data_IF_961035498145
#
_entry.id   IF_961035498145
#
_cell.length_a   1.000
_cell.length_b   1.000
_cell.length_c   1.000
_cell.angle_alpha   90.00
_cell.angle_beta   90.00
_cell.angle_gamma   90.00
#
_symmetry.space_group_name_H-M   'P 1'
#
loop_
_entity.id
_entity.type
_entity.pdbx_description
1 polymer ?
#
# COMPACT_ATOMS: atom_id res chain seq x y z
N UNK A 1 -25.45 -7.02 17.16
CA UNK A 1 -24.65 -6.19 18.62
C UNK A 1 -23.24 -5.66 17.79
N UNK A 2 -22.83 -4.60 18.56
CA UNK A 2 -21.85 -3.44 18.48
C UNK A 2 -20.69 -4.58 18.96
N UNK A 3 -19.97 -4.48 17.83
CA UNK A 3 -18.77 -5.11 17.72
C UNK A 3 -17.89 -3.91 19.22
N UNK A 4 -17.29 -5.28 20.00
CA UNK A 4 -16.69 -4.24 21.20
C UNK A 4 -15.32 -3.31 20.97
N UNK A 5 -14.59 -3.71 19.30
CA UNK A 5 -13.51 -2.44 19.22
C UNK A 5 -14.21 -2.20 17.72
N UNK A 6 -13.15 -0.97 17.48
CA UNK A 6 -13.68 -0.78 15.99
C UNK A 6 -12.54 -1.69 15.60
N UNK A 7 -13.22 -1.20 13.59
CA UNK A 7 -12.76 -1.74 12.74
C UNK A 7 -11.21 -1.53 12.53
N UNK A 8 -10.36 -2.46 12.41
CA UNK A 8 -9.25 -1.82 11.70
C UNK A 8 -8.98 -1.48 10.40
N UNK A 9 -8.01 -0.57 9.38
CA UNK A 9 -8.46 -0.39 8.33
C UNK A 9 -7.02 -0.37 7.56
N UNK A 10 -6.73 -0.56 6.78
CA UNK A 10 -5.27 -0.10 5.43
C UNK A 10 -5.98 0.50 4.63
N UNK A 11 -6.19 1.62 4.34
CA UNK A 11 -6.31 2.83 3.20
C UNK A 11 -5.38 2.94 2.33
N UNK A 12 -5.26 2.72 1.22
CA UNK A 12 -4.27 2.94 0.16
C UNK A 12 -4.54 3.16 -1.13
N UNK A 13 -3.84 3.41 -2.10
CA UNK A 13 -4.08 3.54 -3.48
C UNK A 13 -3.00 2.62 -4.33
N UNK A 14 -3.13 2.55 -5.87
CA UNK A 14 -2.77 1.80 -6.79
C UNK A 14 -1.16 2.22 -6.44
N UNK A 15 -0.62 1.34 -6.73
CA UNK A 15 1.51 1.57 -6.43
C UNK A 15 1.80 2.09 -4.65
N UNK A 16 0.84 2.16 -4.03
CA UNK A 16 1.34 2.51 -2.74
C UNK A 16 2.05 1.72 -1.35
N UNK A 17 2.53 0.64 -1.92
CA UNK A 17 3.22 -0.49 -1.39
C UNK A 17 1.96 -1.33 -0.64
N UNK A 18 0.82 -1.55 -1.12
CA UNK A 18 -0.36 -2.35 -0.65
C UNK A 18 -0.36 -3.64 -0.83
N UNK A 19 0.65 -4.67 -1.60
CA UNK A 19 1.13 -5.49 -1.33
C UNK A 19 2.01 -6.02 -0.08
N UNK A 20 2.82 -5.55 0.02
CA UNK A 20 3.66 -5.35 1.77
C UNK A 20 2.75 -5.07 2.59
N UNK A 21 2.27 -3.87 2.94
CA UNK A 21 1.23 -3.75 3.99
C UNK A 21 -0.15 -4.89 3.84
N UNK A 22 -0.60 -5.35 2.94
CA UNK A 22 -1.54 -6.60 3.28
C UNK A 22 -0.74 -7.97 3.69
N UNK A 23 0.14 -7.67 3.02
CA UNK A 23 1.20 -9.35 3.91
C UNK A 23 1.27 -9.06 5.55
N UNK A 24 1.48 -7.63 5.65
CA UNK A 24 1.76 -7.50 7.13
C UNK A 24 0.53 -7.92 8.12
N UNK A 25 -0.43 -7.30 7.74
CA UNK A 25 -1.90 -7.37 7.95
C UNK A 25 -2.14 -8.41 8.00
N UNK A 26 -1.91 -9.54 6.99
CA UNK A 26 -2.55 -11.11 7.03
C UNK A 26 -1.74 -12.02 7.99
N UNK A 27 -0.27 -11.45 8.27
CA UNK A 27 0.14 -12.41 9.38
C UNK A 27 -0.03 -11.84 10.61
N UNK A 28 -0.35 -10.65 10.59
CA UNK A 28 -1.32 -10.07 12.05
C UNK A 28 -2.30 -10.25 12.10
N UNK A 29 -2.83 -10.98 11.27
CA UNK A 29 -4.80 -11.45 11.29
C UNK A 29 -4.45 -12.68 11.80
N UNK A 30 -3.60 -13.68 11.60
CA UNK A 30 -2.99 -14.90 11.49
C UNK A 30 -2.55 -14.89 13.29
N UNK A 31 -1.96 -14.54 13.22
CA UNK A 31 -1.45 -14.08 15.29
C UNK A 31 -2.76 -13.81 15.80
N UNK A 32 -3.42 -12.35 15.67
CA UNK A 32 -4.38 -11.95 16.86
C UNK A 32 -5.75 -12.75 16.51
N UNK A 33 -5.59 -13.91 15.53
CA UNK A 33 -7.34 -14.65 14.91
C UNK A 33 -8.81 -13.62 14.85
N UNK A 34 -8.18 -12.57 14.22
CA UNK A 34 -9.23 -11.79 13.79
C UNK A 34 -9.58 -11.56 12.67
N UNK A 35 -10.17 -11.37 11.82
CA UNK A 35 -11.37 -11.54 10.17
C UNK A 35 -10.15 -10.37 9.71
N UNK A 36 -9.59 -10.76 8.38
CA UNK A 36 -8.91 -9.54 7.70
C UNK A 36 -9.72 -10.17 6.18
N UNK A 37 -10.00 -9.11 5.81
CA UNK A 37 -10.69 -9.22 4.07
C UNK A 37 -9.45 -7.75 3.56
N UNK A 38 -9.41 -8.55 2.03
CA UNK A 38 -8.68 -7.80 1.02
C UNK A 38 -9.26 -7.71 0.14
N UNK A 39 -9.61 -6.00 0.02
CA UNK A 39 -10.21 -5.36 -1.23
C UNK A 39 -9.18 -4.44 -1.64
N UNK A 40 -9.53 -5.14 -3.19
CA UNK A 40 -9.17 -4.10 -4.25
C UNK A 40 -10.12 -3.10 -4.68
N UNK A 41 -11.03 -2.98 -5.05
CA UNK A 41 -12.08 -2.21 -5.38
C UNK A 41 -13.55 -2.38 -4.82
N UNK A 42 -14.25 -1.35 -5.45
CA UNK A 42 -15.75 -1.68 -5.51
C UNK A 42 -16.57 -3.47 -5.42
N UNK A 43 -15.84 -3.66 -6.41
CA UNK A 43 -16.12 -5.10 -7.37
C UNK A 43 -16.16 -5.87 -5.71
N UNK A 44 -15.20 -6.30 -5.71
CA UNK A 44 -15.15 -6.84 -4.18
C UNK A 44 -16.35 -6.90 -2.70
N UNK A 45 -16.81 -5.99 -3.15
CA UNK A 45 -18.00 -5.66 -2.45
C UNK A 45 -19.50 -5.23 -2.15
N UNK A 46 -19.48 -5.32 -3.76
CA UNK A 46 -20.78 -4.72 -4.76
C UNK A 46 -20.98 -3.31 -4.42
N UNK A 47 -19.94 -2.51 -4.12
CA UNK A 47 -20.73 -1.09 -4.05
C UNK A 47 -20.97 -0.40 -2.02
N UNK A 48 -21.63 -1.89 -1.44
CA UNK A 48 -21.84 -1.50 -0.08
C UNK A 48 -20.95 -2.44 0.89
N UNK A 49 -19.53 -1.35 0.95
CA UNK A 49 -18.66 -2.34 1.93
C UNK A 49 -19.11 -2.52 3.64
N UNK A 50 -20.00 -1.59 3.88
CA UNK A 50 -20.67 -1.40 5.46
C UNK A 50 -21.41 -3.19 5.47
N UNK A 51 -22.09 -3.47 4.61
CA UNK A 51 -22.42 -4.82 4.65
C UNK A 51 -22.11 -6.07 4.22
N UNK A 52 -20.87 -5.32 3.63
CA UNK A 52 -19.75 -6.55 2.79
C UNK A 52 -19.38 -6.95 3.91
N UNK A 53 -19.17 -5.65 5.13
CA UNK A 53 -18.09 -6.52 6.50
C UNK A 53 -18.80 -6.60 7.58
N UNK A 54 -19.91 -6.74 7.87
CA UNK A 54 -21.19 -7.34 8.39
C UNK A 54 -21.57 -8.51 8.04
N UNK A 55 -21.77 -8.91 6.65
CA UNK A 55 -21.88 -10.49 6.30
C UNK A 55 -20.59 -11.20 6.57
N UNK A 56 -19.19 -10.85 6.54
CA UNK A 56 -18.20 -11.23 6.81
C UNK A 56 -17.42 -11.74 8.04
N UNK A 57 -18.41 -10.80 8.60
CA UNK A 57 -17.54 -10.56 10.18
C UNK A 57 -15.97 -9.72 10.47
N UNK A 58 -15.48 -9.25 9.37
CA UNK A 58 -14.73 -8.68 9.21
C UNK A 58 -14.66 -7.46 10.36
N UNK A 59 -13.05 -7.70 10.98
CA UNK A 59 -12.37 -7.30 11.84
C UNK A 59 -11.24 -6.42 11.39
N UNK A 60 -10.78 -6.60 10.03
CA UNK A 60 -9.32 -5.75 9.62
C UNK A 60 -9.44 -5.72 8.02
N UNK A 61 -9.55 -4.64 7.75
CA UNK A 61 -9.74 -4.18 6.10
C UNK A 61 -8.38 -3.59 5.76
N UNK A 62 -7.79 -4.54 3.98
CA UNK A 62 -7.00 -3.64 3.50
C UNK A 62 -7.82 -3.54 1.93
N UNK A 63 -7.96 -1.91 2.37
CA UNK A 63 -9.07 -1.82 0.62
C UNK A 63 -8.00 -0.68 -0.05
N UNK A 64 -7.02 -1.30 -0.97
CA UNK A 64 -6.28 -0.99 -1.92
C UNK A 64 -6.26 0.39 -2.83
N UNK A 65 -7.57 0.05 -3.29
CA UNK A 65 -7.67 1.80 -4.30
C UNK A 65 -9.15 2.22 -3.45
N UNK A 66 -9.04 3.16 -2.34
CA UNK A 66 -9.77 3.56 -1.59
C UNK A 66 -10.11 4.78 -2.15
N UNK A 67 -11.56 4.60 -1.99
CA UNK A 67 -12.53 5.93 -2.23
C UNK A 67 -12.80 5.90 -1.09
N UNK A 68 -13.48 7.84 -0.94
CA UNK A 68 -13.91 8.41 0.52
C UNK A 68 -15.06 7.78 0.21
N UNK A 69 -16.15 8.19 -0.72
CA UNK A 69 -17.84 7.33 -0.66
C UNK A 69 -17.48 6.27 -0.06
N UNK A 70 -17.06 5.14 0.03
CA UNK A 70 -17.39 4.24 0.66
C UNK A 70 -17.10 4.23 2.27
N UNK A 71 -16.09 5.36 2.85
CA UNK A 71 -15.80 4.96 4.16
C UNK A 71 -17.05 6.06 4.74
N UNK A 72 -18.09 6.38 4.46
CA UNK A 72 -18.25 7.60 5.13
C UNK A 72 -20.11 6.69 5.70
N UNK A 73 -19.76 5.55 5.52
CA UNK A 73 -20.92 4.70 6.13
C UNK A 73 -20.43 3.52 7.27
N UNK A 74 -18.76 3.31 7.27
CA UNK A 74 -18.09 2.46 8.22
C UNK A 74 -18.88 2.65 9.13
N UNK A 75 -18.93 1.37 9.95
CA UNK A 75 -18.52 1.43 11.55
C UNK A 75 -17.32 2.23 12.19
N UNK A 76 -17.58 2.59 13.46
CA UNK A 76 -16.06 2.76 14.09
C UNK A 76 -14.90 2.31 13.68
N UNK A 77 -13.91 3.14 13.17
CA UNK A 77 -12.40 2.44 12.81
C UNK A 77 -11.55 3.50 13.37
N UNK A 78 -10.49 2.74 13.39
CA UNK A 78 -9.15 3.37 13.17
C UNK A 78 -8.60 2.45 11.88
N UNK A 79 -7.73 3.88 11.51
CA UNK A 79 -6.94 3.73 10.07
C UNK A 79 -5.64 4.33 10.09
N UNK A 80 -4.95 3.18 9.47
CA UNK A 80 -3.64 4.13 8.44
C UNK A 80 -4.17 4.29 6.82
N UNK A 81 -3.54 5.26 6.22
CA UNK A 81 -3.58 5.70 4.94
C UNK A 81 -2.22 6.05 4.66
N UNK A 82 -2.11 5.46 3.43
CA UNK A 82 -0.47 5.68 2.72
C UNK A 82 -0.55 5.85 1.11
N UNK A 83 -0.23 6.89 1.20
CA UNK A 83 0.40 7.99 -0.21
C UNK A 83 1.73 7.79 -0.56
N UNK A 84 1.63 7.99 -2.05
CA UNK A 84 2.93 7.92 -2.52
C UNK A 84 3.72 8.96 -3.84
N UNK A 85 5.25 9.71 -3.45
CA UNK A 85 4.70 10.43 -4.80
C UNK A 85 4.55 10.48 -5.98
N UNK A 86 3.46 10.97 -6.33
CA UNK A 86 2.93 10.88 -7.71
C UNK A 86 3.46 10.64 -8.95
N UNK A 87 4.76 11.14 -8.77
CA UNK A 87 5.84 10.83 -10.00
C UNK A 87 6.52 9.57 -10.42
N UNK A 88 6.90 8.89 -8.53
CA UNK A 88 7.27 7.77 -8.66
C UNK A 88 6.16 7.01 -8.29
N UNK A 89 5.32 7.07 -8.50
CA UNK A 89 3.84 6.43 -8.62
C UNK A 89 3.75 6.09 -9.60
N UNK A 90 3.77 7.44 -11.01
CA UNK A 90 3.72 6.60 -12.67
C UNK A 90 4.94 5.86 -12.71
N UNK A 91 6.03 5.86 -12.37
CA UNK A 91 7.43 5.36 -12.60
C UNK A 91 7.14 3.66 -12.47
N UNK A 92 6.52 3.39 -11.12
CA UNK A 92 6.31 2.17 -10.65
C UNK A 92 5.03 1.67 -11.70
N UNK A 93 4.15 2.36 -11.35
CA UNK A 93 2.92 1.74 -12.46
C UNK A 93 3.37 1.34 -13.98
N UNK A 94 4.24 2.33 -14.53
CA UNK A 94 4.73 1.74 -15.78
C UNK A 94 5.41 0.62 -15.87
N UNK A 95 6.78 0.21 -15.26
CA UNK A 95 7.16 -0.79 -15.20
C UNK A 95 6.24 -2.34 -14.84
N UNK A 96 5.62 -1.74 -13.79
CA UNK A 96 4.21 -2.85 -13.34
C UNK A 96 3.71 -3.33 -14.29
N UNK A 97 2.75 -2.29 -14.94
CA UNK A 97 1.64 -2.71 -16.31
C UNK A 97 2.80 -2.94 -17.45
N UNK A 98 4.21 -2.79 -17.63
CA UNK A 98 4.34 -3.40 -18.69
C UNK A 98 5.03 -4.53 -18.39
N UNK A 99 5.36 -5.28 -17.07
CA UNK A 99 5.65 -6.88 -17.32
C UNK A 99 5.16 -7.33 -16.21
N UNK A 100 4.74 -7.18 -14.59
CA UNK A 100 4.66 -7.73 -13.59
C UNK A 100 3.09 -7.69 -12.92
N UNK A 101 2.07 -6.65 -12.99
CA UNK A 101 0.95 -6.63 -12.97
C UNK A 101 0.04 -7.71 -13.52
N UNK A 102 -1.02 -8.49 -12.25
CA UNK A 102 -1.64 -9.25 -13.01
C UNK A 102 -3.05 -8.62 -13.62
N UNK A 103 -3.64 -9.39 -15.17
CA UNK A 103 -4.44 -8.75 -15.85
C UNK A 103 -5.95 -9.96 -15.61
N UNK A 104 -5.61 -10.87 -14.93
CA UNK A 104 -6.92 -11.62 -14.39
C UNK A 104 -8.31 -10.67 -14.16
N UNK A 105 -8.34 -9.85 -12.70
CA UNK A 105 -8.93 -8.78 -12.21
C UNK A 105 -9.20 -7.47 -12.70
N UNK A 106 -8.05 -7.35 -13.96
CA UNK A 106 -7.89 -5.91 -14.55
C UNK A 106 -8.09 -5.69 -15.81
N UNK A 107 -9.26 -6.30 -16.65
CA UNK A 107 -9.23 -6.69 -18.58
C UNK A 107 -8.83 -5.30 -19.33
N UNK A 108 -9.09 -4.17 -18.25
CA UNK A 108 -8.53 -3.18 -19.05
C UNK A 108 -6.75 -2.87 -19.30
N UNK A 109 -6.30 -3.33 -18.53
CA UNK A 109 -4.60 -3.73 -18.33
C UNK A 109 -4.07 -4.42 -19.74
N UNK A 110 -4.80 -5.23 -20.49
CA UNK A 110 -4.40 -6.08 -21.68
C UNK A 110 -4.15 -5.41 -22.99
N UNK A 111 -5.32 -4.54 -23.09
CA UNK A 111 -4.65 -3.42 -24.19
C UNK A 111 -4.16 -2.49 -24.12
N UNK A 112 -3.79 -1.77 -23.01
CA UNK A 112 -3.08 -0.83 -22.79
C UNK A 112 -1.51 -1.38 -22.63
N UNK A 113 -1.29 -2.64 -21.73
CA UNK A 113 0.16 -3.07 -22.12
C UNK A 113 0.31 -3.50 -23.50
N UNK A 114 -0.10 -3.99 -24.38
CA UNK A 114 0.03 -3.88 -25.61
C UNK A 114 0.84 -2.89 -26.45
N UNK A 115 -0.04 -1.81 -26.12
CA UNK A 115 0.05 -0.23 -26.35
C UNK A 115 1.47 0.18 -25.78
N UNK A 116 2.15 0.05 -24.39
CA UNK A 116 2.79 0.01 -24.11
C UNK A 116 4.12 -0.60 -24.46
N UNK A 117 3.81 -1.82 -25.15
CA UNK A 117 5.09 -2.91 -25.90
C UNK A 117 5.33 -2.17 -27.25
N UNK A 118 4.35 -1.11 -27.84
CA UNK A 118 4.29 -0.54 -28.91
C UNK A 118 5.16 0.68 -29.57
N UNK A 119 5.33 1.59 -28.16
CA UNK A 119 5.81 2.55 -28.51
C UNK A 119 7.09 2.98 -27.27
N UNK A 120 7.94 4.62 -27.27
CA UNK A 120 9.05 4.14 -26.92
C UNK A 120 8.66 4.65 -25.14
N UNK A 121 9.79 4.28 -24.30
CA UNK A 121 9.51 4.70 -22.62
C UNK A 121 9.07 5.99 -22.36
N UNK A 122 9.24 7.09 -23.18
CA UNK A 122 8.96 8.26 -22.65
C UNK A 122 7.19 8.21 -23.04
N UNK A 123 6.77 7.60 -23.96
CA UNK A 123 5.29 7.86 -25.10
C UNK A 123 4.71 6.75 -23.49
N UNK A 124 5.44 5.68 -22.94
CA UNK A 124 4.77 4.81 -23.01
C UNK A 124 4.67 5.29 -21.15
N UNK A 125 5.18 6.27 -20.75
CA UNK A 125 4.87 7.33 -19.39
C UNK A 125 3.83 8.07 -19.58
N UNK A 126 3.83 8.60 -20.40
CA UNK A 126 2.79 9.55 -20.95
C UNK A 126 1.96 9.23 -21.19
N UNK A 127 1.55 7.96 -21.72
CA UNK A 127 -0.15 7.20 -21.90
C UNK A 127 -0.41 6.81 -20.04
N UNK A 128 0.76 6.39 -19.44
CA UNK A 128 0.44 6.14 -17.87
C UNK A 128 -0.55 6.78 -17.32
N UNK A 129 0.26 8.64 -17.54
CA UNK A 129 -0.38 9.84 -16.78
C UNK A 129 -2.01 9.90 -17.03
N UNK A 130 -2.30 9.31 -17.86
CA UNK A 130 -4.15 9.50 -17.86
C UNK A 130 -4.33 8.04 -17.52
N UNK A 131 -3.85 6.78 -17.82
CA UNK A 131 -4.42 5.29 -17.52
C UNK A 131 -4.53 5.31 -16.04
N UNK A 132 -3.84 6.00 -15.10
CA UNK A 132 -3.75 6.27 -13.78
C UNK A 132 -4.69 7.24 -12.98
N UNK A 133 -5.71 8.11 -13.80
CA UNK A 133 -6.30 9.07 -13.46
C UNK A 133 -7.33 8.63 -12.10
N UNK A 134 -7.81 7.59 -12.15
CA UNK A 134 -8.59 6.69 -11.24
C UNK A 134 -7.49 6.74 -9.68
N UNK A 135 -6.20 6.58 -9.57
CA UNK A 135 -5.81 6.54 -8.51
C UNK A 135 -5.36 7.84 -8.39
N UNK A 136 -4.87 8.60 -9.03
CA UNK A 136 -4.59 10.44 -8.79
C UNK A 136 -5.59 11.15 -8.26
N UNK A 137 -6.61 10.69 -9.14
CA UNK A 137 -8.18 11.54 -8.64
C UNK A 137 -8.35 10.84 -6.81
N UNK A 138 -8.76 9.70 -6.68
CA UNK A 138 -8.99 9.31 -5.18
C UNK A 138 -7.64 9.55 -4.63
N UNK A 139 -6.61 9.99 -4.87
CA UNK A 139 -5.93 10.49 -3.71
C UNK A 139 -6.40 12.25 -3.86
N UNK A 140 -6.79 13.16 -4.82
CA UNK A 140 -7.01 14.04 -4.70
C UNK A 140 -8.25 14.52 -4.00
N UNK A 141 -9.15 13.44 -3.80
CA UNK A 141 -10.66 13.33 -3.30
C UNK A 141 -10.59 12.91 -1.78
N UNK A 142 -9.48 12.59 -1.24
CA UNK A 142 -9.06 12.00 0.13
C UNK A 142 -9.10 12.96 1.05
N UNK A 143 -10.16 12.69 2.05
CA UNK A 143 -10.10 13.99 3.43
C UNK A 143 -8.89 13.42 4.27
N UNK A 144 -8.14 14.26 3.79
CA UNK A 144 -6.47 14.17 4.99
C UNK A 144 -6.58 14.61 6.06
N UNK A 145 -7.71 15.19 6.84
CA UNK A 145 -8.05 15.46 8.12
C UNK A 145 -8.70 15.13 8.69
N UNK A 146 -8.84 13.53 9.11
CA UNK A 146 -9.50 12.38 9.58
C UNK A 146 -8.92 12.31 10.66
N UNK A 147 -9.29 12.69 11.90
CA UNK A 147 -9.08 11.93 13.18
C UNK A 147 -8.98 10.68 13.82
N UNK A 148 -9.59 9.64 12.56
CA UNK A 148 -9.47 8.37 13.14
C UNK A 148 -9.21 7.87 12.13
N UNK A 149 -7.68 8.30 11.32
CA UNK A 149 -6.93 8.04 10.16
C UNK A 149 -5.63 8.36 10.41
N UNK A 150 -4.57 7.50 10.55
CA UNK A 150 -2.84 8.19 10.69
C UNK A 150 -2.39 8.21 9.01
N UNK A 151 -2.17 9.35 8.76
CA UNK A 151 -1.67 9.64 7.22
C UNK A 151 -0.11 9.08 7.67
N UNK A 152 0.25 8.67 5.71
CA UNK A 152 1.35 8.41 5.87
C UNK A 152 2.19 8.65 5.18
N UNK A 153 3.19 8.70 4.52
CA UNK A 153 4.30 8.80 3.15
C UNK A 153 4.95 7.34 2.67
N UNK A 154 4.81 6.77 1.89
CA UNK A 154 5.53 5.05 1.80
C UNK A 154 6.76 5.59 1.75
N UNK A 155 7.11 6.46 1.27
CA UNK A 155 8.87 6.97 1.81
C UNK A 155 9.23 7.00 3.17
N UNK A 156 8.20 7.11 3.90
CA UNK A 156 8.80 7.02 5.60
C UNK A 156 8.74 5.48 5.91
N UNK A 157 7.62 4.78 5.42
CA UNK A 157 8.25 3.59 6.07
C UNK A 157 8.40 2.81 4.88
N UNK A 158 9.02 2.98 3.93
CA UNK A 158 10.33 1.98 3.45
C UNK A 158 11.54 2.76 4.32
N UNK A 159 12.05 4.51 4.70
CA UNK A 159 13.31 4.17 5.39
C UNK A 159 13.11 3.90 6.39
N UNK A 160 12.39 4.19 7.39
CA UNK A 160 12.14 3.56 9.10
C UNK A 160 11.26 2.80 8.97
N UNK A 161 10.88 1.28 8.22
CA UNK A 161 9.64 0.47 8.76
C UNK A 161 9.51 0.24 9.98
N UNK A 162 10.45 0.00 10.98
CA UNK A 162 10.16 -0.69 12.66
C UNK A 162 9.49 0.84 13.32
N UNK A 163 10.06 1.65 13.41
CA UNK A 163 9.32 2.54 13.56
C UNK A 163 7.76 3.40 13.41
N UNK A 164 7.80 3.46 12.16
CA UNK A 164 6.76 3.83 11.55
C UNK A 164 5.71 2.80 11.46
N UNK A 165 5.83 1.51 11.76
CA UNK A 165 4.38 0.31 12.16
C UNK A 165 4.43 0.41 13.66
N UNK A 166 5.09 0.52 14.24
CA UNK A 166 5.23 0.60 15.76
C UNK A 166 4.40 1.76 15.90
N UNK A 167 4.16 2.91 15.41
CA UNK A 167 3.47 4.06 15.17
C UNK A 167 1.80 3.71 14.66
N UNK A 168 2.27 2.85 13.53
CA UNK A 168 1.19 2.19 13.12
C UNK A 168 0.06 1.38 14.04
N UNK A 169 0.70 0.79 14.67
CA UNK A 169 0.09 -0.30 15.66
C UNK A 169 -0.20 0.55 17.12
N UNK A 170 0.48 1.52 17.44
CA UNK A 170 -0.14 2.15 18.36
C UNK A 170 -1.23 3.15 18.19
N UNK A 171 -1.44 3.99 17.46
CA UNK A 171 -2.80 4.33 16.78
C UNK A 171 -3.67 3.39 16.94
N UNK A 172 -3.26 2.59 15.99
CA UNK A 172 -4.66 0.99 15.68
C UNK A 172 -5.08 0.35 17.43
N UNK A 173 -4.51 0.97 18.20
CA UNK A 173 -4.56 0.49 19.76
C UNK A 173 -4.57 -1.07 19.52
N UNK A 174 -3.26 -1.75 18.92
CA UNK A 174 -3.19 -3.27 19.49
C UNK A 174 -1.37 -2.63 19.37
N UNK A 175 -0.95 -2.41 19.96
CA UNK A 175 0.76 -2.34 20.53
C UNK A 175 -0.07 -1.98 22.26
N UNK A 176 0.63 -3.18 23.02
CA UNK A 176 0.86 -2.98 24.66
C UNK A 176 2.01 -2.54 24.85
N UNK A 177 1.73 -1.39 25.81
CA UNK A 177 3.33 -0.77 26.20
C UNK A 177 3.45 -1.34 27.80
N UNK A 178 2.45 -2.53 28.04
CA UNK A 178 3.02 -2.88 28.96
C UNK A 178 4.43 -3.84 28.90
N UNK A 179 5.60 -4.20 30.17
CA UNK A 179 6.30 -5.17 29.89
C UNK A 179 5.82 -6.60 30.53
N UNK A 180 5.40 -7.41 29.72
CA UNK A 180 5.20 -8.35 30.12
C UNK A 180 6.32 -9.23 30.60
N UNK A 181 6.05 -10.09 31.60
CA UNK A 181 6.68 -10.57 32.48
C UNK A 181 7.07 -12.06 31.61
N UNK A 182 7.63 -13.40 32.04
CA UNK A 182 7.83 -14.61 31.42
C UNK A 182 6.46 -15.20 30.96
N UNK A 183 5.94 -15.62 32.23
CA UNK A 183 4.56 -15.97 31.99
C UNK A 183 3.39 -15.46 31.25
N UNK A 184 3.75 -14.23 31.32
CA UNK A 184 2.84 -13.20 30.35
C UNK A 184 3.15 -13.52 29.10
N UNK A 185 4.22 -13.60 28.60
CA UNK A 185 4.80 -13.39 27.24
C UNK A 185 4.54 -14.83 27.04
N UNK A 186 4.85 -16.17 27.36
CA UNK A 186 4.38 -17.70 27.41
C UNK A 186 2.83 -18.03 27.56
N UNK A 187 2.19 -17.34 28.00
CA UNK A 187 0.75 -17.27 27.85
C UNK A 187 0.05 -16.68 26.55
N UNK A 188 1.18 -15.82 26.35
CA UNK A 188 0.36 -14.63 24.82
C UNK A 188 1.11 -16.07 23.63
N UNK A 189 1.99 -16.07 23.64
CA UNK A 189 2.79 -16.96 22.70
C UNK A 189 1.91 -18.36 22.53
N UNK A 190 1.28 -19.14 23.36
CA UNK A 190 0.35 -19.90 23.14
C UNK A 190 -0.82 -19.75 22.50
N UNK A 191 -1.62 -18.32 23.05
CA UNK A 191 -2.57 -17.91 21.95
C UNK A 191 -2.02 -17.45 20.54
N UNK A 192 -1.01 -17.18 20.28
CA UNK A 192 -0.63 -17.05 19.09
C UNK A 192 -0.53 -18.41 18.35
N UNK A 193 0.13 -18.99 19.05
CA UNK A 193 0.53 -20.68 18.29
C UNK A 193 -0.93 -21.28 18.02
N UNK A 194 -1.92 -21.34 18.98
CA UNK A 194 -3.12 -21.63 18.52
C UNK A 194 -3.91 -21.24 17.34
N UNK A 195 -4.11 -19.84 17.16
CA UNK A 195 -4.65 -19.00 16.35
C UNK A 195 -4.16 -19.72 14.58
N UNK A 196 -2.44 -19.39 15.09
CA UNK A 196 -1.72 -20.17 13.97
C UNK A 196 -1.95 -21.42 13.34
N UNK A 197 -2.44 -22.37 14.18
CA UNK A 197 -2.36 -23.92 13.91
C UNK A 197 -4.09 -24.00 13.50
N UNK A 198 -4.79 -23.41 14.35
CA UNK A 198 -6.13 -23.01 13.70
C UNK A 198 -6.77 -23.04 12.39
N UNK A 199 -5.74 -21.87 11.45
CA UNK A 199 -6.20 -21.70 10.54
C UNK A 199 -5.58 -22.53 9.64
N UNK A 200 -4.10 -23.18 9.89
CA UNK A 200 -3.70 -24.00 8.99
C UNK A 200 -4.33 -25.61 9.14
N UNK A 201 -5.93 -25.81 10.24
CA UNK A 201 -6.22 -27.24 10.46
C UNK A 201 -7.83 -26.83 9.29
N UNK A 202 -7.89 -27.69 8.97
CA UNK A 202 -9.59 -27.53 8.10
C UNK A 202 -10.44 -27.74 9.21
N UNK A 203 -11.49 -27.30 9.43
CA UNK A 203 -12.78 -26.76 10.38
C UNK A 203 -12.08 -26.42 11.76
N UNK A 204 -10.91 -26.02 11.71
CA UNK A 204 -10.69 -26.06 13.41
C UNK A 204 -10.53 -24.25 13.85
N UNK A 205 -11.23 -23.31 12.46
CA UNK A 205 -10.82 -21.67 12.62
C UNK A 205 -11.99 -21.29 13.60
N UNK A 206 -13.00 -22.22 14.15
CA UNK A 206 -13.71 -21.76 14.94
C UNK A 206 -13.39 -22.21 16.78
N UNK A 207 -11.86 -22.25 16.42
CA UNK A 207 -11.05 -22.11 18.03
C UNK A 207 -9.58 -20.57 17.67
N UNK A 208 -10.11 -20.03 16.74
CA UNK A 208 -9.22 -18.84 17.46
C UNK A 208 -9.83 -18.13 18.41
N UNK A 209 -8.80 -17.57 19.51
CA UNK A 209 -9.12 -16.64 19.92
C UNK A 209 -8.46 -15.26 20.26
N UNK A 210 -9.45 -14.22 19.76
CA UNK A 210 -9.12 -13.31 19.33
C UNK A 210 -7.92 -12.41 20.52
N UNK A 211 -7.14 -12.44 20.14
CA UNK A 211 -5.36 -11.20 20.71
C UNK A 211 -5.42 -10.03 20.51
N UNK A 212 -5.76 -9.13 20.99
CA UNK A 212 -6.24 -7.66 20.41
C UNK A 212 -5.20 -6.62 20.40
N UNK A 213 -4.59 -7.00 21.41
CA UNK A 213 -3.02 -6.37 22.02
C UNK A 213 -1.80 -7.37 22.39
N UNK A 214 -0.58 -7.04 21.30
CA UNK A 214 0.52 -7.14 21.63
C UNK A 214 1.74 -7.03 21.85
N UNK A 215 2.92 -6.77 22.62
CA UNK A 215 3.97 -6.58 22.86
C UNK A 215 4.82 -6.05 21.37
N UNK A 216 5.44 -5.64 21.38
CA UNK A 216 6.27 -4.42 20.24
C UNK A 216 7.35 -5.67 19.95
N UNK A 217 7.66 -6.51 20.43
CA UNK A 217 8.55 -7.81 19.73
C UNK A 217 8.11 -8.52 18.76
N UNK A 218 6.56 -9.08 18.96
CA UNK A 218 5.66 -10.10 17.85
C UNK A 218 5.74 -9.15 16.78
N UNK A 219 5.11 -7.97 16.69
CA UNK A 219 4.84 -7.12 15.63
C UNK A 219 5.70 -6.93 15.00
N UNK A 220 7.09 -6.05 15.45
CA UNK A 220 8.44 -6.04 14.90
C UNK A 220 8.87 -7.03 14.39
N UNK A 221 8.66 -8.40 14.75
CA UNK A 221 9.07 -9.63 13.88
C UNK A 221 7.95 -10.06 12.68
N UNK A 222 6.89 -9.22 13.07
CA UNK A 222 6.16 -9.58 11.49
C UNK A 222 6.97 -8.23 10.63
N UNK A 223 6.93 -7.47 10.81
CA UNK A 223 7.24 -6.55 9.82
C UNK A 223 8.80 -6.93 9.43
N UNK A 224 10.00 -7.37 10.34
CA UNK A 224 11.16 -7.97 10.14
C UNK A 224 10.62 -9.61 9.18
N UNK A 225 9.73 -10.58 9.21
CA UNK A 225 9.68 -11.29 7.99
C UNK A 225 9.10 -10.72 6.79
N UNK A 226 8.78 -9.78 6.23
CA UNK A 226 8.32 -8.78 5.39
C UNK A 226 9.31 -7.43 4.76
N UNK A 227 10.42 -7.58 5.11
CA UNK A 227 11.14 -6.50 4.72
C UNK A 227 11.85 -6.35 3.56
N UNK A 228 12.08 -5.85 2.43
CA UNK A 228 12.73 -5.65 0.99
C UNK A 228 13.36 -6.81 0.60
N UNK A 229 14.37 -6.88 1.29
CA UNK A 229 15.40 -7.93 0.59
C UNK A 229 14.84 -9.66 0.28
N UNK A 230 14.28 -10.09 1.89
CA UNK A 230 13.38 -10.68 1.38
C UNK A 230 12.41 -11.15 0.92
N UNK A 231 11.46 -10.18 0.69
CA UNK A 231 10.28 -9.88 -0.11
C UNK A 231 10.89 -9.88 -2.00
N UNK A 232 11.86 -9.08 -2.30
CA UNK A 232 13.05 -9.14 -3.91
C UNK A 232 13.90 -10.46 -3.76
N UNK A 233 13.90 -11.44 -3.45
CA UNK A 233 14.85 -12.56 -3.46
C UNK A 233 16.09 -12.17 -3.07
N UNK A 234 16.16 -11.63 -1.82
CA UNK A 234 18.05 -10.89 -1.59
C UNK A 234 18.33 -10.28 -1.77
N UNK A 235 17.86 -9.64 -2.98
CA UNK A 235 18.42 -8.23 -3.45
C UNK A 235 18.19 -7.03 -2.77
N UNK A 236 19.22 -6.12 -2.78
CA UNK A 236 19.08 -5.00 -1.74
C UNK A 236 18.58 -3.88 -2.24
N UNK A 237 17.76 -2.56 -1.58
CA UNK A 237 17.11 -1.95 -1.86
C UNK A 237 18.08 -0.92 -3.05
N UNK A 238 17.57 -0.07 -4.09
CA UNK A 238 18.10 0.30 -4.44
C UNK A 238 18.92 -0.44 -6.30
N UNK A 239 18.90 -2.16 -5.67
CA UNK A 239 19.32 -3.13 -6.86
C UNK A 239 18.03 -2.97 -7.50
N UNK A 240 17.69 -2.60 -9.40
CA UNK A 240 16.82 -2.78 -9.95
C UNK A 240 16.54 -4.24 -10.63
N UNK A 241 15.02 -4.32 -10.63
CA UNK A 241 14.58 -5.41 -11.65
C UNK A 241 12.96 -4.83 -12.08
N UNK A 242 13.44 -4.66 -13.48
CA UNK A 242 12.11 -4.10 -14.01
C UNK A 242 10.76 -5.09 -14.37
N UNK A 243 11.58 -6.60 -13.64
CA UNK A 243 10.31 -7.72 -14.26
C UNK A 243 9.58 -7.81 -12.78
N UNK A 244 10.21 -7.35 -11.85
CA UNK A 244 9.97 -7.82 -10.50
C UNK A 244 9.16 -6.99 -9.59
N UNK A 245 8.11 -7.31 -9.04
CA UNK A 245 6.84 -6.50 -8.10
C UNK A 245 7.92 -5.83 -7.36
N UNK A 246 8.90 -6.11 -6.36
CA UNK A 246 9.50 -5.30 -5.95
C UNK A 246 10.73 -4.81 -6.83
N UNK A 247 10.26 -4.07 -7.84
CA UNK A 247 11.34 -3.43 -8.79
C UNK A 247 12.58 -2.79 -8.07
N UNK A 248 12.83 -1.60 -7.14
CA UNK A 248 13.85 -1.04 -6.91
C UNK A 248 13.99 -0.98 -5.23
N UNK A 249 12.61 -0.67 -4.47
CA UNK A 249 12.95 -0.01 -3.19
C UNK A 249 13.28 0.95 -3.29
N UNK A 250 13.80 2.19 -3.63
CA UNK A 250 13.87 3.34 -3.52
C UNK A 250 13.26 4.77 -3.66
N UNK A 251 12.92 5.87 -3.08
CA UNK A 251 12.49 7.09 -3.45
C UNK A 251 13.14 7.51 -4.41
N UNK A 252 11.98 8.96 -5.13
CA UNK A 252 12.39 9.65 -5.97
C UNK A 252 13.25 9.02 -7.24
N UNK A 253 12.81 7.99 -7.36
CA UNK A 253 13.36 7.26 -8.76
C UNK A 253 13.03 7.63 -10.32
N UNK A 254 11.44 8.59 -9.83
CA UNK A 254 11.03 9.95 -10.88
C UNK A 254 12.07 10.02 -11.92
N UNK A 255 13.02 11.00 -11.25
CA UNK A 255 14.17 11.79 -12.07
C UNK A 255 14.72 11.03 -13.28
N UNK A 256 15.36 9.96 -12.44
CA UNK A 256 15.86 8.62 -13.78
C UNK A 256 14.68 8.51 -15.10
N UNK A 257 13.69 9.16 -15.05
CA UNK A 257 12.58 8.50 -16.12
C UNK A 257 11.90 9.94 -16.60
N UNK A 258 11.91 10.60 -16.12
CA UNK A 258 11.00 12.13 -16.36
C UNK A 258 11.83 12.51 -17.24
N UNK A 259 11.90 12.75 -18.94
CA UNK A 259 12.06 13.89 -19.45
C UNK A 259 11.63 14.91 -19.50
N UNK A 260 12.09 16.18 -20.62
CA UNK A 260 10.91 17.26 -20.98
C UNK A 260 9.51 16.85 -20.69
N UNK A 261 8.94 16.33 -21.87
CA UNK A 261 7.65 15.65 -22.65
C UNK A 261 6.52 15.09 -21.76
N UNK A 262 7.90 14.06 -20.82
CA UNK A 262 6.57 13.35 -19.74
C UNK A 262 7.07 14.20 -18.13
N UNK A 263 7.34 15.28 -17.94
CA UNK A 263 7.34 16.02 -17.27
C UNK A 263 6.28 17.35 -17.53
N UNK A 264 6.17 17.57 -18.37
CA UNK A 264 5.35 18.48 -18.66
C UNK A 264 3.67 17.97 -19.12
N UNK A 265 3.42 16.59 -19.54
CA UNK A 265 2.31 15.81 -19.16
C UNK A 265 2.06 15.60 -17.98
N UNK A 266 2.88 15.00 -16.86
CA UNK A 266 2.56 14.75 -15.66
C UNK A 266 1.97 16.56 -14.83
N UNK A 267 2.72 17.05 -15.36
CA UNK A 267 2.30 18.39 -14.79
C UNK A 267 1.26 18.90 -14.89
N UNK A 268 0.80 18.86 -16.55
CA UNK A 268 -0.35 19.81 -17.19
C UNK A 268 -2.31 18.90 -16.01
N UNK A 269 -1.79 17.92 -15.95
CA UNK A 269 -2.78 16.56 -15.76
C UNK A 269 -2.60 16.68 -14.06
N UNK A 270 -1.86 16.36 -13.44
CA UNK A 270 -1.62 15.87 -11.90
C UNK A 270 -0.47 16.62 -11.33
N UNK A 271 0.05 17.84 -11.70
CA UNK A 271 0.96 19.05 -11.16
C UNK A 271 0.75 19.38 -9.55
N UNK A 272 -0.81 19.71 -9.55
CA UNK A 272 -1.50 20.15 -8.38
C UNK A 272 -1.17 19.02 -7.19
N UNK A 273 -1.40 17.48 -7.39
CA UNK A 273 -1.27 16.61 -6.64
C UNK A 273 -0.26 16.43 -5.71
N UNK A 274 1.37 16.47 -6.50
CA UNK A 274 2.82 16.68 -5.84
C UNK A 274 2.87 18.10 -4.38
N UNK A 275 1.82 19.31 -4.86
CA UNK A 275 2.17 20.19 -3.79
C UNK A 275 1.10 19.99 -2.41
N UNK A 276 -0.37 19.11 -3.01
CA UNK A 276 -1.34 18.92 -2.63
C UNK A 276 -0.84 17.98 -1.21
N UNK A 277 0.23 16.70 -1.84
CA UNK A 277 0.78 15.81 -0.88
C UNK A 277 1.89 16.19 0.00
N UNK A 278 2.42 17.37 -0.03
CA UNK A 278 3.53 18.18 0.50
C UNK A 278 4.77 17.11 0.19
N UNK A 279 4.83 16.98 -1.67
CA UNK A 279 5.83 16.44 -1.92
C UNK A 279 6.91 17.82 -2.50
N UNK A 280 6.60 18.86 -2.73
CA UNK A 280 6.81 20.08 -3.00
C UNK A 280 6.25 21.10 -2.60
N UNK A 281 6.77 22.66 -2.65
CA UNK A 281 6.35 23.71 -1.83
C UNK A 281 5.82 24.19 -2.36
N UNK A 282 5.16 24.39 -3.74
CA UNK A 282 5.35 25.20 -4.73
C UNK A 282 4.90 24.12 -5.84
N UNK A 283 4.29 25.00 -7.14
CA UNK A 283 3.92 23.78 -8.58
C UNK A 283 4.94 24.25 -9.37
N UNK A 284 6.09 25.26 -9.08
CA UNK A 284 6.92 25.69 -10.06
C UNK A 284 8.24 24.46 -10.05
N UNK A 285 7.95 23.48 -9.04
CA UNK A 285 8.63 21.95 -9.27
C UNK A 285 9.10 21.74 -10.65
N UNK A 286 10.41 21.09 -10.58
CA UNK A 286 11.17 20.42 -11.85
C UNK A 286 11.33 21.37 -12.96
N UNK A 287 10.97 22.40 -13.10
CA UNK A 287 11.35 23.66 -14.21
C UNK A 287 12.94 23.95 -13.89
N UNK A 288 13.74 23.64 -12.58
CA UNK A 288 15.10 23.87 -12.53
C UNK A 288 15.95 22.55 -12.54
N UNK A 289 14.99 21.41 -13.05
CA UNK A 289 15.97 20.04 -13.20
C UNK A 289 17.14 19.70 -14.41
N UNK A 290 17.78 19.38 -14.29
CA UNK A 290 18.68 19.60 -15.54
C UNK A 290 18.14 18.34 -16.41
N UNK A 291 18.03 18.84 -17.40
CA UNK A 291 17.14 17.60 -18.48
C UNK A 291 17.94 16.69 -18.46
N UNK A 292 17.82 15.15 -18.62
CA UNK A 292 18.57 14.48 -18.68
C UNK A 292 19.14 14.49 -20.27
N UNK A 293 19.99 14.65 -21.38
CA UNK A 293 20.68 15.08 -22.04
C UNK A 293 19.81 13.51 -23.53
N UNK A 294 18.67 13.60 -24.08
CA UNK A 294 18.47 12.46 -24.68
C UNK A 294 19.60 12.14 -25.78
N UNK A 295 19.77 10.74 -25.54
CA UNK A 295 20.85 10.43 -26.72
C UNK A 295 20.47 10.28 -28.27
N UNK A 296 20.71 11.07 -28.55
CA UNK A 296 20.70 11.59 -30.30
C UNK A 296 21.33 10.41 -30.86
N UNK A 297 20.99 9.48 -31.07
CA UNK A 297 21.39 8.54 -32.20
C UNK A 297 22.12 9.14 -33.73
N UNK A 298 23.31 9.75 -33.55
CA UNK A 298 23.68 9.79 -34.65
C UNK A 298 23.97 8.28 -35.84
N UNK A 299 22.64 8.02 -36.71
CA UNK A 299 22.86 7.51 -37.61
C UNK A 299 23.88 7.94 -38.72
N UNK A 300 25.06 6.47 -38.57
CA UNK A 300 25.92 6.36 -40.01
C UNK A 300 25.69 5.59 -40.40
#
# INVERSE_FOLDING_TARGET
MQKEFPLLAFFGHHKCASTWIHRILGDFSRHSGLNHAYLYDERNFGGDLPAYLEAHGTDIISYVNAETNHIGGLPPFRAFHVVRDPRDLLVSAYFSHLHSHPTEAWPELIPHRERLKSVSKSEGLILEVEFLDFAYNAMRDWDYGRPDTLELKQEELTRAPYEEFLRIFDFLGVLDPSDFDKAARLAHWRKVARNVAAERIPGMTGLHQPIRTFPAEPLLGIVYSHRFDRLAGGRAAGEEDVKSHYRKGTPGDWRNHFDVDVLAAFRERHGDLVTLLGYEDDDDWGLDAPVAAGTTAVMR
#
